data_IF_605103962465
#
_entry.id   IF_605103962465
#
_cell.length_a   1.000
_cell.length_b   1.000
_cell.length_c   1.000
_cell.angle_alpha   90.00
_cell.angle_beta   90.00
_cell.angle_gamma   90.00
#
_symmetry.space_group_name_H-M   'P 1'
#
loop_
_entity.id
_entity.type
_entity.pdbx_description
1 polymer ?
#
# COMPACT_ATOMS: atom_id res chain seq x y z
N UNK A 1 4.36 2.04 20.17
CA UNK A 1 5.67 1.81 19.83
C UNK A 1 6.78 0.71 20.03
N UNK A 2 7.16 0.44 19.35
CA UNK A 2 7.80 -1.13 19.55
C UNK A 2 9.63 -1.66 20.00
N UNK A 3 9.65 -2.71 20.73
CA UNK A 3 9.17 -3.49 20.78
C UNK A 3 8.19 -3.75 21.90
N UNK A 4 8.48 -2.78 22.86
CA UNK A 4 7.80 -2.08 23.48
C UNK A 4 6.65 -1.07 24.26
N UNK A 5 5.67 -1.38 24.60
CA UNK A 5 4.71 -0.36 24.38
C UNK A 5 4.90 0.86 25.77
N UNK A 6 5.21 1.88 25.03
CA UNK A 6 5.12 3.05 25.65
C UNK A 6 3.91 4.19 25.67
N UNK A 7 3.93 4.66 26.88
CA UNK A 7 2.46 6.02 26.43
C UNK A 7 3.25 6.65 25.66
N UNK A 8 2.05 7.03 24.90
CA UNK A 8 2.10 7.84 24.03
C UNK A 8 2.81 9.67 24.23
N UNK A 9 2.79 9.85 25.34
CA UNK A 9 3.71 11.19 26.41
C UNK A 9 4.92 11.26 25.63
N UNK A 10 5.79 9.74 25.86
CA UNK A 10 6.73 9.50 25.82
C UNK A 10 6.90 9.62 24.68
N UNK A 11 6.46 9.59 23.57
CA UNK A 11 6.71 9.49 21.81
C UNK A 11 5.88 10.71 21.29
N UNK A 12 5.74 11.58 22.52
CA UNK A 12 5.83 13.43 21.90
C UNK A 12 4.40 13.90 21.59
N UNK A 13 3.47 12.91 21.99
CA UNK A 13 2.04 13.20 22.00
C UNK A 13 1.27 13.80 22.84
N UNK A 14 0.98 14.93 23.16
CA UNK A 14 0.64 15.61 24.48
C UNK A 14 -1.16 15.04 25.23
N UNK A 15 -0.67 14.53 26.60
CA UNK A 15 -1.91 13.52 26.71
C UNK A 15 -3.20 14.76 27.06
N UNK A 16 -3.08 15.97 27.19
CA UNK A 16 -4.49 16.58 27.55
C UNK A 16 -4.97 16.95 26.00
N UNK A 17 -4.07 16.79 24.71
CA UNK A 17 -4.68 17.13 23.25
C UNK A 17 -4.53 16.10 22.47
N UNK A 18 -4.42 14.91 22.51
CA UNK A 18 -4.53 13.81 22.12
C UNK A 18 -5.79 13.39 22.38
N UNK A 19 -6.58 13.03 21.17
CA UNK A 19 -7.53 11.73 20.74
C UNK A 19 -7.76 10.74 20.39
N UNK A 20 -8.36 10.09 20.75
CA UNK A 20 -8.40 8.51 20.08
C UNK A 20 -10.10 8.77 19.49
N UNK A 21 -9.42 8.56 18.04
CA UNK A 21 -10.41 8.72 16.85
C UNK A 21 -11.41 6.75 17.51
N UNK A 22 -12.64 7.48 16.69
CA UNK A 22 -13.70 6.50 16.72
C UNK A 22 -13.78 6.15 18.76
N UNK A 23 -13.06 6.47 19.35
CA UNK A 23 -13.68 6.14 20.85
C UNK A 23 -14.08 7.83 21.04
N UNK A 24 -13.31 8.49 20.96
CA UNK A 24 -13.04 9.89 21.86
C UNK A 24 -13.62 11.07 20.94
N UNK A 25 -14.13 10.38 19.80
CA UNK A 25 -15.01 11.44 18.59
C UNK A 25 -14.45 11.34 17.30
N UNK A 26 -14.81 11.47 16.09
CA UNK A 26 -14.42 12.05 15.03
C UNK A 26 -14.26 13.49 14.66
N UNK A 27 -13.62 14.49 14.17
CA UNK A 27 -13.69 15.87 13.52
C UNK A 27 -14.77 15.80 12.35
N UNK A 28 -15.15 16.81 12.59
CA UNK A 28 -16.29 17.34 11.13
C UNK A 28 -17.29 16.62 10.89
N UNK A 29 -17.81 15.83 11.92
CA UNK A 29 -18.65 14.86 11.32
C UNK A 29 -20.02 15.39 9.90
N UNK A 30 -20.17 16.96 10.07
CA UNK A 30 -21.09 17.33 9.60
C UNK A 30 -20.76 17.66 8.04
N UNK A 31 -19.38 17.22 7.92
CA UNK A 31 -18.70 16.85 6.37
C UNK A 31 -17.89 16.12 5.79
N UNK A 32 -18.20 15.42 7.09
CA UNK A 32 -17.39 13.79 6.83
C UNK A 32 -17.57 12.63 7.51
N UNK A 33 -17.97 11.64 6.61
CA UNK A 33 -18.43 10.22 7.01
C UNK A 33 -16.86 9.42 7.13
N UNK A 34 -16.66 9.05 8.40
CA UNK A 34 -15.66 7.88 8.86
C UNK A 34 -15.79 6.83 8.30
N UNK A 35 -15.17 6.03 7.78
CA UNK A 35 -15.53 4.26 7.51
C UNK A 35 -14.26 3.25 8.09
N UNK A 36 -14.23 2.92 9.21
CA UNK A 36 -13.20 2.16 9.60
C UNK A 36 -13.51 0.75 8.93
N UNK A 37 -12.02 0.41 9.04
CA UNK A 37 -11.33 -1.32 9.00
C UNK A 37 -10.53 -1.81 9.86
N UNK A 38 -11.02 -1.89 10.88
CA UNK A 38 -10.67 -3.07 11.81
C UNK A 38 -11.05 -2.28 12.92
N UNK A 39 -10.18 -2.52 14.42
CA UNK A 39 -8.71 -3.51 14.32
C UNK A 39 -8.80 -4.99 13.77
N UNK A 40 -7.64 -5.17 12.83
CA UNK A 40 -7.38 -6.38 12.59
C UNK A 40 -6.04 -6.84 13.24
N UNK A 41 -6.81 -8.20 14.11
CA UNK A 41 -5.83 -8.62 15.21
C UNK A 41 -4.68 -9.33 14.03
N UNK A 42 -3.58 -9.17 14.04
CA UNK A 42 -2.16 -9.64 13.58
C UNK A 42 -1.32 -10.28 14.36
N UNK A 43 -1.92 -9.72 15.71
CA UNK A 43 -0.46 -10.79 16.76
C UNK A 43 0.18 -9.16 17.60
N UNK A 44 1.30 -8.93 17.42
CA UNK A 44 2.16 -8.25 17.57
C UNK A 44 1.69 -6.17 17.50
N UNK A 45 1.00 -6.08 17.34
CA UNK A 45 -0.16 -5.29 17.10
C UNK A 45 -1.27 -5.24 15.69
N UNK A 46 -2.80 -4.65 16.07
CA UNK A 46 -3.57 -4.75 15.41
C UNK A 46 -3.41 -3.51 13.98
N UNK A 47 -3.80 -4.09 12.90
CA UNK A 47 -3.67 -2.90 11.84
C UNK A 47 -5.51 -2.17 11.95
N UNK A 48 -5.02 -1.10 11.40
CA UNK A 48 -6.38 -0.39 11.84
C UNK A 48 -5.94 0.70 9.95
N UNK A 49 -7.35 1.11 9.52
CA UNK A 49 -7.50 1.73 8.31
C UNK A 49 -8.91 2.71 8.66
N UNK A 50 -9.14 3.96 8.27
CA UNK A 50 -9.83 4.53 7.94
C UNK A 50 -9.94 5.40 6.91
N UNK A 51 -11.02 5.16 6.40
CA UNK A 51 -11.26 6.37 4.74
C UNK A 51 -12.36 7.25 5.57
N UNK A 52 -12.02 8.59 5.02
CA UNK A 52 -13.13 9.35 5.09
C UNK A 52 -13.52 10.32 4.11
N UNK A 53 -14.83 9.78 3.71
CA UNK A 53 -15.63 10.60 3.17
C UNK A 53 -16.01 11.81 2.86
N UNK A 54 -15.52 12.75 2.12
CA UNK A 54 -16.29 14.67 1.91
C UNK A 54 -17.22 14.52 1.34
N UNK A 55 -18.68 14.80 1.72
CA UNK A 55 -19.67 14.79 1.32
C UNK A 55 -19.88 15.64 0.02
N UNK A 56 -18.90 17.08 0.47
CA UNK A 56 -19.28 18.28 -0.69
C UNK A 56 -18.75 17.62 -2.09
N UNK A 57 -17.98 17.30 -2.07
CA UNK A 57 -16.92 16.83 -3.14
C UNK A 57 -17.21 15.24 -3.42
N UNK A 58 -17.67 14.40 -2.90
CA UNK A 58 -17.56 12.83 -3.39
C UNK A 58 -16.63 12.64 -3.21
N UNK A 59 -15.88 12.83 -2.64
CA UNK A 59 -14.27 12.22 -2.24
C UNK A 59 -13.94 11.38 -1.35
N UNK A 60 -13.30 10.28 -1.57
CA UNK A 60 -12.91 9.46 -0.39
C UNK A 60 -11.60 9.33 -0.23
N UNK A 61 -10.99 10.15 0.91
CA UNK A 61 -9.83 9.85 0.96
C UNK A 61 -9.53 8.12 1.54
N UNK A 62 -8.13 7.75 1.06
CA UNK A 62 -7.68 6.57 1.90
C UNK A 62 -6.39 6.43 2.10
N UNK A 63 -6.08 6.05 3.69
CA UNK A 63 -5.02 5.76 3.58
C UNK A 63 -3.73 4.78 2.95
N UNK A 64 -4.05 3.20 3.65
CA UNK A 64 -2.49 2.45 3.92
C UNK A 64 -3.53 1.53 2.62
N UNK A 65 -5.24 1.29 2.61
CA UNK A 65 -6.15 0.10 2.51
C UNK A 65 -5.91 0.52 0.75
N UNK A 66 -6.00 0.89 -0.49
CA UNK A 66 -6.06 1.20 -1.75
C UNK A 66 -5.04 2.11 -2.22
N UNK A 67 -4.83 1.56 -3.46
CA UNK A 67 -3.53 2.49 -4.04
C UNK A 67 -4.36 2.43 -5.37
N UNK A 68 -3.58 3.24 -6.36
CA UNK A 68 -3.49 2.98 -7.62
C UNK A 68 -2.14 3.65 -8.19
N UNK A 69 -1.31 2.66 -9.08
CA UNK A 69 -0.03 3.01 -9.31
C UNK A 69 -0.17 3.16 -10.75
N UNK A 70 0.69 4.11 -10.81
CA UNK A 70 1.16 5.08 -12.69
C UNK A 70 2.10 5.04 -13.00
N UNK A 71 2.51 5.52 -14.06
CA UNK A 71 3.92 6.10 -14.63
C UNK A 71 4.47 7.56 -14.07
N UNK A 72 3.45 8.13 -13.62
CA UNK A 72 3.49 9.62 -13.15
C UNK A 72 4.53 9.43 -11.70
N UNK A 73 5.30 10.14 -11.78
CA UNK A 73 6.16 10.31 -10.94
C UNK A 73 5.89 11.84 -9.94
N UNK A 74 6.06 11.70 -8.35
CA UNK A 74 5.65 13.04 -7.40
C UNK A 74 6.60 14.13 -8.02
N UNK A 75 6.30 14.93 -8.11
CA UNK A 75 7.16 16.51 -8.61
C UNK A 75 8.39 16.56 -7.36
N UNK A 76 8.10 16.41 -5.73
CA UNK A 76 9.38 15.99 -5.42
C UNK A 76 10.59 15.52 -6.18
N UNK A 77 10.32 14.31 -6.76
CA UNK A 77 11.67 13.58 -7.47
C UNK A 77 11.43 14.55 -8.44
N UNK A 78 11.38 15.21 -8.91
CA UNK A 78 11.63 16.13 -10.43
C UNK A 78 13.05 16.92 -9.64
N UNK A 79 12.46 17.48 -8.46
CA UNK A 79 13.37 18.44 -7.67
C UNK A 79 15.12 17.77 -7.11
N UNK A 80 14.37 16.35 -6.66
CA UNK A 80 15.67 15.50 -6.14
C UNK A 80 15.61 14.34 -6.96
N UNK A 81 16.33 14.13 -8.11
CA UNK A 81 15.80 12.87 -8.67
C UNK A 81 16.76 11.63 -8.37
N UNK A 82 17.63 12.37 -7.22
CA UNK A 82 18.82 11.04 -6.73
C UNK A 82 18.52 9.37 -6.40
N UNK A 83 17.28 9.41 -5.73
CA UNK A 83 16.66 8.46 -5.69
C UNK A 83 16.33 7.60 -7.00
N UNK A 84 15.56 8.57 -7.87
CA UNK A 84 15.52 7.20 -8.90
C UNK A 84 16.69 7.65 -9.51
N UNK A 85 18.05 8.26 -9.92
CA UNK A 85 18.71 8.12 -10.42
C UNK A 85 19.61 6.78 -9.96
N UNK A 86 19.40 6.63 -8.66
CA UNK A 86 19.89 5.49 -7.78
C UNK A 86 19.18 3.99 -8.29
N UNK A 87 17.93 4.20 -8.12
CA UNK A 87 17.12 2.70 -8.50
C UNK A 87 17.03 2.17 -10.02
N UNK A 88 17.33 3.83 -10.80
CA UNK A 88 17.32 3.24 -12.53
C UNK A 88 18.61 2.33 -12.83
N UNK A 89 19.35 2.10 -12.06
CA UNK A 89 20.64 1.52 -12.46
C UNK A 89 20.31 -0.10 -12.23
N UNK A 90 20.67 -0.68 -13.10
CA UNK A 90 21.14 -2.10 -13.21
C UNK A 90 21.72 -3.00 -12.03
N UNK A 91 23.29 -2.48 -11.98
CA UNK A 91 23.65 -2.83 -11.17
C UNK A 91 24.57 -1.16 -9.91
N UNK A 92 25.30 -1.36 -8.89
CA UNK A 92 26.25 -0.51 -8.25
C UNK A 92 27.06 0.10 -9.31
N UNK A 93 27.87 -0.62 -9.79
CA UNK A 93 29.52 0.03 -10.59
C UNK A 93 28.53 0.89 -11.55
N UNK A 94 27.21 0.83 -12.35
CA UNK A 94 26.68 1.62 -13.15
C UNK A 94 27.03 3.28 -13.01
N UNK A 95 27.34 4.56 -13.19
CA UNK A 95 27.16 6.02 -13.17
C UNK A 95 26.15 6.34 -12.74
N UNK A 96 25.49 7.52 -12.22
CA UNK A 96 23.97 8.40 -11.92
C UNK A 96 23.87 9.15 -13.09
N UNK A 97 24.02 8.95 -14.08
CA UNK A 97 23.52 9.59 -15.52
C UNK A 97 22.57 10.17 -15.43
N UNK A 98 22.13 11.59 -15.29
CA UNK A 98 20.51 12.06 -15.01
C UNK A 98 19.81 11.92 -17.11
N UNK A 99 19.10 11.00 -16.78
CA UNK A 99 18.23 11.19 -18.46
C UNK A 99 16.95 10.66 -17.94
N UNK A 100 15.71 10.95 -18.95
CA UNK A 100 14.07 11.09 -18.70
C UNK A 100 14.36 9.63 -18.55
N UNK A 101 14.86 8.71 -19.55
CA UNK A 101 14.57 6.86 -19.19
C UNK A 101 14.67 6.37 -17.75
N UNK A 102 16.30 6.97 -17.51
CA UNK A 102 16.41 5.98 -15.98
C UNK A 102 16.17 6.70 -15.09
N UNK A 103 15.01 8.06 -14.97
CA UNK A 103 14.28 8.68 -14.14
C UNK A 103 12.95 7.34 -13.57
N UNK A 104 12.19 7.56 -14.91
CA UNK A 104 11.30 6.39 -15.20
C UNK A 104 11.73 4.96 -14.83
N UNK A 105 12.71 4.59 -15.29
CA UNK A 105 13.35 3.25 -14.60
C UNK A 105 13.32 3.00 -13.18
N UNK A 106 14.13 4.23 -12.93
CA UNK A 106 13.91 4.00 -10.73
C UNK A 106 12.62 4.41 -10.24
N UNK A 107 11.76 5.44 -10.76
CA UNK A 107 10.47 5.04 -10.42
C UNK A 107 9.34 4.03 -9.98
N UNK A 108 9.84 3.01 -11.69
CA UNK A 108 8.93 1.67 -11.95
C UNK A 108 9.44 0.61 -10.34
N UNK A 109 10.88 1.36 -10.42
CA UNK A 109 11.80 0.17 -9.21
C UNK A 109 10.80 0.38 -7.72
N UNK A 110 11.10 1.68 -7.90
CA UNK A 110 10.83 2.38 -6.08
C UNK A 110 9.43 1.92 -6.02
N UNK A 111 8.23 1.69 -6.80
CA UNK A 111 7.30 0.82 -6.27
C UNK A 111 7.24 0.03 -6.56
N UNK A 112 8.17 -0.97 -7.12
CA UNK A 112 8.54 -2.49 -6.59
C UNK A 112 8.71 -2.53 -5.69
N UNK A 113 9.39 -2.01 -5.21
CA UNK A 113 10.39 -1.62 -3.49
C UNK A 113 9.25 -1.57 -2.70
N UNK A 114 8.22 -0.38 -2.78
CA UNK A 114 6.93 -0.45 -1.94
C UNK A 114 6.00 -1.34 -1.34
N UNK A 115 6.26 -2.01 -2.65
CA UNK A 115 4.69 -2.48 -3.05
C UNK A 115 5.19 -4.16 -2.40
N UNK A 116 6.30 -4.54 -2.52
CA UNK A 116 6.48 -5.91 -2.54
C UNK A 116 8.25 -6.22 -1.13
N UNK A 117 8.27 -5.00 -0.82
CA UNK A 117 9.36 -5.35 -0.15
C UNK A 117 11.24 -5.42 -0.62
N UNK A 118 11.00 -6.50 -1.40
CA UNK A 118 12.38 -6.77 -2.21
C UNK A 118 11.37 -7.50 -3.43
N UNK A 119 11.50 -7.09 -4.89
CA UNK A 119 10.99 -7.22 -6.01
C UNK A 119 11.68 -8.54 -5.96
N UNK A 120 11.32 -9.29 -6.95
CA UNK A 120 12.21 -10.76 -7.34
C UNK A 120 13.29 -10.58 -8.26
N UNK A 121 13.11 -9.74 -9.14
CA UNK A 121 14.11 -9.24 -9.92
C UNK A 121 15.09 -8.65 -9.39
N UNK A 122 15.16 -8.27 -8.26
CA UNK A 122 16.33 -7.64 -7.80
C UNK A 122 17.33 -8.56 -6.52
N UNK A 123 18.66 -8.98 -7.33
CA UNK A 123 19.46 -10.04 -6.23
C UNK A 123 20.78 -9.16 -5.44
N UNK A 124 20.82 -9.43 -4.49
CA UNK A 124 21.49 -9.04 -3.35
C UNK A 124 23.04 -9.52 -3.63
N UNK A 125 24.15 -8.74 -4.00
CA UNK A 125 25.14 -9.30 -4.30
C UNK A 125 26.28 -9.16 -3.54
N UNK A 126 26.88 -10.00 -2.69
CA UNK A 126 27.76 -9.95 -1.36
C UNK A 126 28.79 -9.18 -2.07
N UNK A 127 28.89 -8.11 -2.43
CA UNK A 127 30.54 -6.75 -2.80
C UNK A 127 30.05 -5.54 -2.66
N UNK A 128 31.02 -4.76 -3.38
CA UNK A 128 30.47 -3.14 -2.64
C UNK A 128 29.68 -2.43 -3.41
N UNK A 129 28.69 -3.05 -4.07
CA UNK A 129 27.67 -2.32 -4.67
C UNK A 129 26.42 -3.63 -4.62
N UNK A 130 25.58 -3.59 -3.68
CA UNK A 130 25.06 -4.44 -3.13
C UNK A 130 23.78 -5.32 -3.88
N UNK A 131 23.68 -5.06 -4.96
CA UNK A 131 22.31 -5.36 -5.71
C UNK A 131 22.45 -5.36 -7.37
N UNK A 132 21.85 -6.36 -7.81
CA UNK A 132 21.82 -6.50 -9.31
C UNK A 132 20.33 -7.11 -9.59
N UNK A 133 19.99 -6.07 -10.69
CA UNK A 133 18.61 -6.00 -11.77
C UNK A 133 18.78 -7.24 -12.50
N UNK A 134 17.21 -8.09 -12.57
CA UNK A 134 17.17 -8.64 -13.53
C UNK A 134 16.27 -8.74 -14.78
N UNK A 135 16.46 -9.12 -15.93
CA UNK A 135 15.32 -8.47 -16.92
C UNK A 135 14.23 -9.70 -16.61
N UNK A 136 12.73 -8.88 -16.28
CA UNK A 136 11.42 -9.32 -15.71
C UNK A 136 10.97 -8.48 -15.14
N UNK A 137 11.54 -7.23 -14.71
CA UNK A 137 10.60 -6.30 -13.51
C UNK A 137 9.68 -5.07 -13.94
N UNK A 138 9.94 -4.99 -15.27
CA UNK A 138 8.98 -4.39 -16.12
C UNK A 138 7.68 -4.76 -16.63
N UNK A 139 7.56 -6.25 -16.68
CA UNK A 139 6.39 -6.86 -16.82
C UNK A 139 5.64 -6.92 -14.68
N UNK A 140 6.36 -7.00 -13.88
CA UNK A 140 6.35 -6.95 -12.69
C UNK A 140 5.52 -5.73 -12.13
N UNK A 141 6.02 -4.62 -12.82
CA UNK A 141 5.54 -2.99 -12.86
C UNK A 141 4.00 -2.65 -13.51
N UNK A 142 4.11 -3.24 -15.15
CA UNK A 142 2.76 -3.36 -15.34
C UNK A 142 1.54 -3.65 -14.88
N UNK A 143 2.48 -5.48 -13.97
CA UNK A 143 1.53 -6.46 -13.39
C UNK A 143 0.70 -5.57 -11.54
N UNK A 144 1.44 -4.70 -11.28
CA UNK A 144 0.64 -3.72 -10.56
C UNK A 144 0.74 -2.50 -10.89
N UNK A 145 0.61 -2.08 -11.70
CA UNK A 145 0.51 -0.79 -12.28
C UNK A 145 -0.91 -0.77 -12.55
N UNK A 146 -1.35 -1.88 -13.81
CA UNK A 146 -2.67 -2.44 -14.16
C UNK A 146 -3.26 -0.84 -15.23
N UNK A 147 -2.56 0.02 -15.21
CA UNK A 147 -3.05 0.93 -15.86
C UNK A 147 -3.58 1.98 -15.56
N UNK A 148 -2.97 1.88 -13.83
CA UNK A 148 -3.56 2.84 -12.60
C UNK A 148 -5.28 2.67 -12.02
N UNK A 149 -5.27 1.03 -12.10
CA UNK A 149 -6.84 0.68 -11.86
C UNK A 149 -6.52 0.80 -10.40
N UNK A 150 -7.86 1.13 -9.36
CA UNK A 150 -7.34 1.02 -7.81
C UNK A 150 -7.77 -0.30 -7.70
N UNK A 151 -6.85 -0.42 -6.80
CA UNK A 151 -6.92 -1.80 -5.85
C UNK A 151 -6.31 -2.04 -4.77
N UNK A 152 -6.42 -2.91 -3.54
CA UNK A 152 -5.64 -3.13 -2.40
C UNK A 152 -4.08 -3.23 -2.78
N UNK A 153 -3.30 -2.16 -2.02
CA UNK A 153 -2.22 -2.89 -2.03
C UNK A 153 -1.61 -3.99 -1.62
N UNK A 154 -0.57 -4.71 -2.37
CA UNK A 154 -0.19 -6.32 -2.09
C UNK A 154 0.91 -6.03 -1.19
N UNK A 155 1.36 -5.75 -0.61
CA UNK A 155 1.35 -5.75 1.00
C UNK A 155 0.14 -6.05 2.14
N UNK A 156 -0.72 -5.55 2.03
CA UNK A 156 -1.99 -5.41 2.88
C UNK A 156 -2.70 -6.66 2.46
N UNK A 157 -3.00 -7.78 0.90
CA UNK A 157 -3.44 -8.64 0.64
C UNK A 157 -2.46 -9.47 1.05
N UNK A 158 -1.07 -9.70 1.32
CA UNK A 158 -0.73 -11.09 1.57
C UNK A 158 0.19 -10.76 3.09
N UNK A 159 0.24 -10.28 3.50
CA UNK A 159 0.57 -9.91 5.26
C UNK A 159 -0.54 -9.74 6.08
N UNK A 160 -1.51 -9.17 5.35
CA UNK A 160 -2.95 -8.28 6.72
C UNK A 160 -4.08 -9.13 6.67
N UNK A 161 -4.56 -9.67 4.97
CA UNK A 161 -5.69 -10.18 5.27
C UNK A 161 -5.95 -11.17 4.69
N UNK A 162 -4.92 -12.08 4.22
CA UNK A 162 -5.01 -13.85 4.37
C UNK A 162 -6.11 -14.18 5.06
N UNK A 163 -6.06 -13.90 6.12
CA UNK A 163 -6.82 -14.54 7.70
C UNK A 163 -8.21 -13.80 7.78
N UNK A 164 -8.32 -12.56 7.40
CA UNK A 164 -9.25 -11.50 7.63
C UNK A 164 -10.07 -10.73 6.04
N UNK A 165 -9.89 -11.34 4.96
CA UNK A 165 -9.86 -11.22 4.02
C UNK A 165 -12.18 -10.95 3.85
N UNK A 166 -12.50 -11.09 4.78
CA UNK A 166 -14.22 -10.62 4.85
C UNK A 166 -14.48 -9.39 5.29
N UNK A 167 -13.45 -8.87 6.30
CA UNK A 167 -13.37 -7.48 7.13
C UNK A 167 -12.68 -6.25 5.65
N UNK A 168 -12.18 -7.06 4.77
CA UNK A 168 -11.71 -5.92 4.19
C UNK A 168 -12.74 -6.13 2.88
N UNK A 169 -13.14 -7.12 2.51
CA UNK A 169 -14.37 -7.46 1.50
C UNK A 169 -15.98 -6.42 1.45
N UNK A 170 -16.31 -6.67 2.86
CA UNK A 170 -17.57 -5.53 4.06
C UNK A 170 -16.64 -4.32 3.82
N UNK A 171 -15.81 -4.06 4.25
CA UNK A 171 -15.17 -2.58 4.32
C UNK A 171 -15.38 -1.95 2.60
N UNK A 172 -14.71 -2.77 1.38
CA UNK A 172 -14.58 -2.03 0.36
C UNK A 172 -16.51 -2.34 -0.24
N UNK A 173 -17.31 -2.66 0.30
CA UNK A 173 -18.80 -2.73 0.10
C UNK A 173 -19.35 -1.59 1.11
N UNK A 174 -18.72 -1.41 1.73
CA UNK A 174 -19.32 -0.25 2.82
C UNK A 174 -18.59 1.10 2.43
N UNK A 175 -17.95 1.03 1.09
CA UNK A 175 -17.23 2.37 0.80
C UNK A 175 -17.91 2.27 -0.82
N UNK A 176 -18.56 1.43 -1.23
CA UNK A 176 -19.20 1.42 -2.39
C UNK A 176 -20.59 1.83 -2.48
N UNK A 177 -20.98 1.77 -1.17
CA UNK A 177 -22.63 2.44 -0.85
C UNK A 177 -22.40 4.19 -1.15
N UNK A 178 -20.87 4.57 -0.72
CA UNK A 178 -20.88 5.96 -0.42
C UNK A 178 -21.11 7.16 -2.57
N UNK A 179 -21.93 8.06 -2.19
CA UNK A 179 -21.60 8.37 -3.55
C UNK A 179 -20.37 8.91 -3.92
N UNK A 180 -19.51 8.45 -4.26
CA UNK A 180 -18.11 9.11 -4.58
C UNK A 180 -17.63 9.16 -6.11
N UNK A 181 -17.31 9.85 -6.75
CA UNK A 181 -16.59 10.26 -7.76
C UNK A 181 -15.54 10.85 -7.79
N UNK A 182 -14.74 10.61 -6.84
CA UNK A 182 -13.41 10.37 -6.74
C UNK A 182 -12.31 9.21 -5.53
N UNK A 183 -11.51 9.02 -5.60
CA UNK A 183 -10.60 8.15 -4.52
C UNK A 183 -9.90 9.29 -4.47
N UNK A 184 -9.16 9.46 -2.96
CA UNK A 184 -7.76 9.94 -3.06
C UNK A 184 -7.21 8.96 -1.99
N UNK A 185 -6.49 8.48 -2.54
CA UNK A 185 -5.23 7.19 -2.16
C UNK A 185 -4.17 8.26 -1.24
N UNK A 186 -3.29 7.73 0.13
CA UNK A 186 -2.19 8.20 0.65
C UNK A 186 -1.04 8.24 -0.82
N UNK A 187 -1.35 6.74 -1.37
CA UNK A 187 0.07 6.04 -1.83
C UNK A 187 -0.02 6.37 -2.96
N UNK A 188 0.80 6.91 -4.40
CA UNK A 188 0.87 7.17 -5.51
C UNK A 188 -0.17 7.96 -6.34
N UNK A 189 -0.85 7.44 -7.70
CA UNK A 189 -1.67 8.10 -8.37
C UNK A 189 -2.70 8.85 -7.04
N UNK A 190 -3.00 10.14 -6.94
CA UNK A 190 -4.07 10.89 -6.35
C UNK A 190 -4.07 11.90 -7.10
N UNK A 191 -5.79 12.56 -7.22
CA UNK A 191 -6.72 11.82 -7.29
C UNK A 191 -7.01 10.67 -8.42
N UNK A 192 -7.82 9.49 -8.42
CA UNK A 192 -8.21 8.26 -9.02
C UNK A 192 -10.16 8.52 -9.50
N UNK A 193 -10.23 8.51 -10.46
CA UNK A 193 -11.39 8.49 -11.17
C UNK A 193 -11.92 7.44 -10.84
N UNK A 194 -12.87 7.43 -9.98
CA UNK A 194 -13.39 6.06 -9.16
C UNK A 194 -14.95 6.73 -8.74
N UNK A 195 -15.96 5.79 -8.86
CA UNK A 195 -17.45 5.76 -8.20
C UNK A 195 -18.07 4.87 -7.75
N UNK A 196 -19.08 5.05 -7.14
CA UNK A 196 -20.16 3.44 -5.87
C UNK A 196 -19.36 2.39 -7.16
N UNK A 197 -19.90 2.34 -8.68
CA UNK A 197 -19.64 1.29 -9.34
C UNK A 197 -18.35 0.33 -9.24
N UNK A 198 -17.28 1.59 -9.43
CA UNK A 198 -15.79 0.98 -9.59
C UNK A 198 -15.15 0.34 -8.00
N UNK A 199 -15.99 0.83 -7.17
CA UNK A 199 -15.58 0.36 -5.52
C UNK A 199 -16.82 -0.98 -5.52
N UNK A 200 -17.65 -1.12 -5.99
CA UNK A 200 -18.56 -2.34 -6.06
C UNK A 200 -17.59 -3.05 -7.04
N UNK A 201 -17.11 -3.00 -7.82
CA UNK A 201 -16.66 -4.41 -9.04
C UNK A 201 -15.53 -4.62 -8.19
N UNK A 202 -13.88 -3.54 -7.30
CA UNK A 202 -13.20 -3.57 -6.99
C UNK A 202 -13.93 -5.23 -5.11
N UNK A 203 -14.95 -4.64 -4.82
CA UNK A 203 -15.27 -5.23 -3.27
C UNK A 203 -15.43 -7.07 -4.12
N UNK A 204 -16.18 -7.19 -5.04
CA UNK A 204 -17.06 -8.30 -5.97
C UNK A 204 -15.60 -8.96 -6.13
N UNK A 205 -14.88 -7.92 -7.20
CA UNK A 205 -13.40 -9.46 -7.47
C UNK A 205 -12.56 -9.56 -6.21
N UNK A 206 -12.51 -8.63 -5.03
CA UNK A 206 -12.05 -9.02 -4.00
C UNK A 206 -12.67 -10.40 -3.32
N UNK A 207 -13.80 -10.48 -3.53
CA UNK A 207 -14.54 -11.59 -2.58
C UNK A 207 -14.29 -12.34 -3.27
N UNK A 208 -14.86 -12.55 -4.69
CA UNK A 208 -14.23 -14.04 -5.58
C UNK A 208 -12.63 -14.60 -5.56
N UNK A 209 -11.95 -13.68 -4.89
CA UNK A 209 -10.97 -13.83 -4.81
C UNK A 209 -9.84 -13.97 -6.24
N UNK A 210 -10.41 -13.09 -7.19
CA UNK A 210 -9.63 -12.19 -7.90
C UNK A 210 -8.24 -12.24 -8.06
N UNK A 211 -7.17 -13.06 -7.35
CA UNK A 211 -5.56 -12.52 -7.76
C UNK A 211 -5.06 -11.87 -9.16
N UNK A 212 -5.19 -10.43 -8.60
CA UNK A 212 -4.50 -10.04 -9.96
C UNK A 212 -3.33 -11.00 -10.76
N UNK A 213 -3.75 -10.69 -11.45
CA UNK A 213 -2.89 -11.35 -12.76
C UNK A 213 -1.36 -11.84 -11.97
N UNK A 214 -1.09 -12.35 -11.54
CA UNK A 214 0.03 -12.92 -10.44
C UNK A 214 1.56 -12.76 -11.13
N UNK A 215 2.15 -11.16 -10.97
CA UNK A 215 3.52 -11.84 -10.98
C UNK A 215 4.32 -11.90 -10.22
N UNK A 216 5.50 -12.70 -10.42
CA UNK A 216 6.30 -13.42 -9.56
C UNK A 216 6.59 -12.43 -7.94
N UNK A 217 6.70 -11.59 -8.36
CA UNK A 217 6.95 -10.32 -6.81
C UNK A 217 6.27 -10.90 -5.99
N UNK A 218 5.40 -11.68 -5.65
CA UNK A 218 4.68 -12.21 -4.44
C UNK A 218 5.33 -12.95 -3.22
N UNK A 219 6.38 -13.53 -4.15
CA UNK A 219 7.12 -14.88 -3.45
C UNK A 219 7.51 -13.92 -1.94
N UNK A 220 8.45 -13.00 -1.59
CA UNK A 220 8.89 -12.76 -0.47
C UNK A 220 8.03 -12.31 0.51
N UNK A 221 6.22 -12.03 -0.01
CA UNK A 221 5.54 -11.20 1.33
C UNK A 221 5.13 -12.72 1.70
N UNK A 222 4.25 -13.89 0.80
CA UNK A 222 4.12 -15.10 1.21
C UNK A 222 4.92 -15.63 1.69
N UNK A 223 6.38 -15.85 1.49
CA UNK A 223 7.22 -16.58 2.42
C UNK A 223 7.31 -16.12 3.80
N UNK A 224 7.29 -14.69 3.80
CA UNK A 224 7.43 -13.55 4.80
C UNK A 224 6.16 -14.06 6.33
N UNK A 225 5.05 -14.29 5.54
CA UNK A 225 3.76 -14.75 5.76
C UNK A 225 3.81 -15.74 6.75
N UNK A 226 4.42 -17.25 6.06
CA UNK A 226 4.34 -17.89 6.14
C UNK A 226 5.47 -18.53 7.52
N UNK A 227 6.59 -17.51 7.64
CA UNK A 227 7.58 -17.90 9.04
C UNK A 227 6.82 -17.13 9.88
N UNK A 228 5.91 -15.67 9.57
CA UNK A 228 5.12 -15.36 11.06
C UNK A 228 4.39 -16.25 11.54
N UNK A 229 3.97 -17.14 10.58
CA UNK A 229 3.25 -17.96 11.51
C UNK A 229 3.01 -19.25 11.95
N UNK A 230 4.43 -19.73 10.90
CA UNK A 230 5.25 -20.78 11.89
C UNK A 230 5.77 -20.20 13.57
N UNK A 231 6.44 -18.85 13.37
CA UNK A 231 6.89 -18.10 14.73
C UNK A 231 5.31 -17.79 15.21
N UNK A 232 4.32 -18.12 15.27
CA UNK A 232 2.94 -18.13 16.48
C UNK A 232 2.99 -16.16 16.27
N UNK A 233 3.64 -15.74 15.62
CA UNK A 233 3.41 -14.46 15.87
C UNK A 233 2.14 -13.52 14.77
N UNK A 234 1.73 -14.01 14.13
CA UNK A 234 0.58 -14.32 13.60
C UNK A 234 -0.67 -15.48 13.61
N UNK A 235 -1.99 -15.43 13.44
CA UNK A 235 -2.87 -16.89 13.75
C UNK A 235 -3.07 -17.66 12.41
N UNK A 236 -2.92 -18.66 12.18
CA UNK A 236 -2.63 -19.03 11.01
C UNK A 236 -3.81 -18.67 9.96
N UNK A 237 -3.84 -19.20 8.51
CA UNK A 237 -5.18 -18.56 7.99
C UNK A 237 -5.78 -19.59 7.57
N UNK A 238 -7.61 -19.74 7.84
CA UNK A 238 -8.17 -20.71 7.85
C UNK A 238 -7.97 -21.44 6.56
N UNK A 239 -7.53 -22.80 6.39
CA UNK A 239 -7.63 -23.50 5.17
C UNK A 239 -8.94 -23.94 4.65
#
# INVERSE_FOLDING_TARGET
>A
SFPLRLPLSWLGFPASRTKVLFDQGLPHGDQLDWLPLGPVPLGPGPFFEACIFHRATGSLLVTDGLISVSDQRPELLEQDPRPLLFHGRDSGSEPMDDTEERRQKGWRRLVLFACYLRPQAVDQVLNRFPFRWRPGWQQDFEAISRQGALQVAPILEELVFPRHRFLMGDWLNRCAQLPLTQVVPAHFEAPVAANSATMKALAEAWQRGDKPLGGPDRRLLRQLNSRLEQLGLVPMVDT
#
